data_IF_580160626944
#
_entry.id   IF_580160626944
#
_cell.length_a   1.000
_cell.length_b   1.000
_cell.length_c   1.000
_cell.angle_alpha   90.00
_cell.angle_beta   90.00
_cell.angle_gamma   90.00
#
_symmetry.space_group_name_H-M   'P 1'
#
loop_
_entity.id
_entity.type
_entity.pdbx_description
1 polymer ?
#
# COMPACT_ATOMS: atom_id res chain seq x y z
N UNK A 1 5.49 -23.13 -9.90
CA UNK A 1 5.38 -23.02 -8.22
C UNK A 1 4.92 -21.52 -7.84
N UNK A 2 6.16 -20.59 -8.77
CA UNK A 2 5.92 -19.03 -7.71
C UNK A 2 4.50 -18.46 -8.33
N UNK A 3 4.01 -18.68 -9.68
CA UNK A 3 2.86 -18.20 -10.06
C UNK A 3 1.61 -18.40 -9.30
N UNK A 4 1.54 -19.42 -9.53
CA UNK A 4 0.46 -20.40 -8.28
C UNK A 4 0.48 -19.94 -6.95
N UNK A 5 1.33 -19.58 -6.32
CA UNK A 5 1.54 -18.66 -5.08
C UNK A 5 1.19 -17.21 -4.91
N UNK A 6 1.53 -16.54 -6.19
CA UNK A 6 1.00 -15.10 -6.67
C UNK A 6 -0.58 -15.36 -6.71
N UNK A 7 -0.90 -15.95 -7.65
CA UNK A 7 -2.37 -16.45 -7.54
C UNK A 7 -3.32 -16.92 -6.35
N UNK A 8 -2.26 -17.68 -5.33
CA UNK A 8 -3.02 -17.75 -4.22
C UNK A 8 -3.35 -16.55 -3.20
N UNK A 9 -1.81 -15.52 -3.41
CA UNK A 9 -1.84 -14.76 -2.15
C UNK A 9 -2.39 -13.91 -2.76
N UNK A 10 -2.94 -13.08 -4.09
CA UNK A 10 -3.91 -12.68 -4.70
C UNK A 10 -5.59 -13.02 -4.29
N UNK A 11 -5.92 -14.14 -4.13
CA UNK A 11 -6.89 -14.50 -3.93
C UNK A 11 -7.34 -14.75 -2.49
N UNK A 12 -6.07 -15.01 -1.38
CA UNK A 12 -6.10 -14.81 -0.41
C UNK A 12 -7.03 -12.85 0.15
N UNK A 13 -5.87 -12.13 -0.46
CA UNK A 13 -6.11 -10.79 -0.38
C UNK A 13 -7.44 -10.38 -0.45
N UNK A 14 -8.42 -10.75 -1.84
CA UNK A 14 -9.31 -10.26 -2.67
C UNK A 14 -10.61 -11.43 -1.58
N UNK A 15 -10.63 -12.31 -1.38
CA UNK A 15 -11.29 -12.80 -0.77
C UNK A 15 -11.71 -12.65 1.06
N UNK A 16 -10.11 -12.13 1.60
CA UNK A 16 -10.28 -11.88 2.72
C UNK A 16 -11.11 -10.81 3.43
N UNK A 17 -12.21 -11.53 4.27
CA UNK A 17 -12.97 -10.25 5.14
C UNK A 17 -12.84 -9.01 5.61
N UNK A 18 -12.83 -7.75 5.09
CA UNK A 18 -12.40 -6.75 5.55
C UNK A 18 -12.61 -5.99 6.83
N UNK A 19 -14.06 -6.67 7.21
CA UNK A 19 -14.85 -6.19 8.05
C UNK A 19 -14.39 -7.22 9.42
N UNK A 20 -14.48 -7.08 10.88
CA UNK A 20 -13.98 -7.69 11.79
C UNK A 20 -15.65 -7.19 13.07
N UNK A 21 -15.47 -7.96 13.80
CA UNK A 21 -16.46 -7.96 15.19
C UNK A 21 -15.61 -6.99 16.24
N UNK A 22 -14.23 -6.91 16.45
CA UNK A 22 -13.16 -6.55 17.65
C UNK A 22 -14.34 -4.59 17.15
N UNK A 23 -14.28 -4.38 18.77
CA UNK A 23 -14.68 -3.27 19.18
C UNK A 23 -13.29 -2.01 19.09
N UNK A 24 -13.50 -0.72 18.87
CA UNK A 24 -12.01 0.02 19.40
C UNK A 24 -13.03 1.09 20.11
N UNK A 25 -12.02 2.00 20.83
CA UNK A 25 -12.40 3.52 21.32
C UNK A 25 -12.48 4.25 20.40
N UNK A 26 -13.58 4.79 20.53
CA UNK A 26 -14.08 6.13 19.05
C UNK A 26 -12.67 7.41 19.43
N UNK A 27 -12.16 7.45 18.09
CA UNK A 27 -11.46 8.76 18.34
C UNK A 27 -12.24 9.82 17.54
N UNK A 28 -12.94 11.00 18.69
CA UNK A 28 -13.57 12.00 18.77
C UNK A 28 -12.62 13.36 18.05
N UNK A 29 -11.35 13.54 17.73
CA UNK A 29 -10.81 14.36 16.95
C UNK A 29 -10.49 14.13 15.48
N UNK A 30 -10.21 12.39 15.43
CA UNK A 30 -10.73 12.16 13.89
C UNK A 30 -11.88 11.67 13.63
N UNK A 31 -13.30 12.03 14.56
CA UNK A 31 -14.43 11.86 13.93
C UNK A 31 -14.65 10.16 13.45
N UNK A 32 -14.23 9.60 14.43
CA UNK A 32 -14.23 7.56 13.36
C UNK A 32 -14.54 6.79 14.80
N UNK A 33 -16.10 6.97 15.05
CA UNK A 33 -16.61 6.35 15.93
C UNK A 33 -16.14 4.73 16.00
N UNK A 34 -15.72 4.18 17.15
CA UNK A 34 -15.29 2.41 17.33
C UNK A 34 -14.34 2.53 16.29
N UNK A 35 -13.17 3.33 15.71
CA UNK A 35 -12.64 3.36 14.58
C UNK A 35 -12.88 3.07 13.17
N UNK A 36 -14.64 3.22 12.67
CA UNK A 36 -14.93 2.65 11.80
C UNK A 36 -15.28 3.37 11.04
N UNK A 37 -15.49 2.67 9.39
CA UNK A 37 -15.81 3.75 8.31
C UNK A 37 -17.06 3.41 7.44
N UNK A 38 -17.57 3.69 7.32
CA UNK A 38 -19.11 3.13 5.93
C UNK A 38 -18.49 3.59 4.64
N UNK A 39 -18.26 3.31 3.56
CA UNK A 39 -17.76 2.57 2.09
C UNK A 39 -18.88 2.29 1.38
N UNK A 40 -18.79 3.37 0.93
CA UNK A 40 -20.19 3.31 -0.05
C UNK A 40 -19.87 1.82 -1.23
N UNK A 41 -18.47 2.14 -1.91
CA UNK A 41 -17.24 1.35 -3.04
C UNK A 41 -17.95 -0.61 -2.63
N UNK A 42 -17.86 -0.57 -0.77
CA UNK A 42 -17.91 -1.69 -0.59
C UNK A 42 -19.32 -2.14 0.06
N UNK A 43 -20.55 -1.15 0.13
CA UNK A 43 -21.81 -1.27 0.65
C UNK A 43 -21.58 -1.93 2.01
N UNK A 44 -20.90 -1.91 2.83
CA UNK A 44 -20.53 -2.40 3.96
C UNK A 44 -19.59 -1.27 5.17
N UNK A 45 -20.13 -1.50 6.59
CA UNK A 45 -19.19 -0.87 7.37
C UNK A 45 -17.76 -1.35 7.92
N UNK A 46 -16.32 -0.53 7.55
CA UNK A 46 -15.23 -1.41 7.43
C UNK A 46 -14.31 -0.86 8.90
N UNK A 47 -14.15 -1.65 9.92
CA UNK A 47 -13.37 -1.53 10.78
C UNK A 47 -12.19 -1.52 10.71
N UNK A 48 -10.94 -0.23 11.22
CA UNK A 48 -9.84 0.10 11.44
C UNK A 48 -9.76 -0.19 9.90
N UNK A 49 -10.46 0.65 9.22
CA UNK A 49 -10.22 0.84 7.69
C UNK A 49 -8.98 1.76 7.34
N UNK A 50 -8.43 1.12 6.12
CA UNK A 50 -7.04 1.77 5.44
C UNK A 50 -7.16 2.70 4.38
N UNK A 51 -7.63 1.50 3.44
CA UNK A 51 -7.88 2.19 2.10
C UNK A 51 -8.77 1.29 1.14
N UNK A 52 -9.27 1.59 0.14
CA UNK A 52 -9.81 0.93 -1.22
C UNK A 52 -8.99 0.97 -1.98
N UNK A 53 -8.79 -0.57 -2.11
CA UNK A 53 -7.85 -0.81 -3.37
C UNK A 53 -8.07 -1.43 -4.41
N UNK A 54 -8.44 -0.73 -5.80
CA UNK A 54 -9.07 -1.36 -6.72
C UNK A 54 -8.39 -2.65 -7.59
N UNK A 55 -7.25 -2.66 -6.80
CA UNK A 55 -5.80 -3.96 -7.30
C UNK A 55 -6.38 -5.17 -6.96
N UNK A 56 -7.38 -5.40 -5.60
CA UNK A 56 -7.87 -6.41 -4.95
C UNK A 56 -9.16 -6.05 -5.11
N UNK A 57 -9.86 -5.23 -5.92
CA UNK A 57 -11.50 -4.88 -5.66
C UNK A 57 -12.04 -5.34 -4.36
N UNK A 58 -11.71 -4.89 -3.01
CA UNK A 58 -11.80 -4.93 -1.83
C UNK A 58 -11.05 -3.36 -1.25
N UNK A 59 -11.90 -3.23 0.19
CA UNK A 59 -11.41 -2.48 0.80
C UNK A 59 -10.16 -3.09 1.77
N UNK A 60 -8.86 -2.82 2.30
CA UNK A 60 -8.11 -3.16 3.20
C UNK A 60 -7.99 -2.83 4.44
N UNK A 61 -8.58 -2.82 5.12
CA UNK A 61 -8.74 -2.84 6.67
C UNK A 61 -8.34 -3.66 8.03
N UNK A 62 -8.55 -3.86 9.01
CA UNK A 62 -7.96 -4.85 10.06
C UNK A 62 -8.04 -6.32 9.71
N UNK A 63 -9.28 -6.65 9.13
CA UNK A 63 -9.56 -8.02 8.72
C UNK A 63 -8.67 -8.52 7.98
N UNK A 64 -7.97 -7.59 6.44
CA UNK A 64 -7.23 -8.37 5.45
C UNK A 64 -6.03 -7.94 5.77
N UNK A 65 -5.98 -7.09 6.63
CA UNK A 65 -4.45 -5.85 6.46
C UNK A 65 -3.44 -7.20 6.52
N UNK A 66 -3.18 -8.07 6.83
CA UNK A 66 -2.17 -9.44 7.27
C UNK A 66 -1.47 -9.83 5.49
N UNK A 67 -2.83 -10.28 5.20
CA UNK A 67 -3.30 -10.92 3.51
C UNK A 67 -2.59 -10.19 3.01
N UNK A 68 -3.23 -8.42 2.65
CA UNK A 68 -2.46 -7.57 1.86
C UNK A 68 -1.18 -6.94 2.05
N UNK A 69 -0.52 -7.60 3.01
CA UNK A 69 1.10 -7.39 3.64
C UNK A 69 1.73 -8.54 2.76
N UNK A 70 1.10 -9.73 2.58
CA UNK A 70 1.51 -11.24 1.89
C UNK A 70 1.25 -10.63 0.85
N UNK A 71 0.15 -10.34 -0.13
CA UNK A 71 0.14 -9.87 -1.25
C UNK A 71 1.02 -9.06 -1.98
N UNK A 72 1.34 -8.15 -1.45
CA UNK A 72 2.33 -7.16 -1.65
C UNK A 72 3.84 -7.80 -1.66
N UNK A 73 4.02 -8.35 -0.32
CA UNK A 73 5.21 -8.82 -0.46
C UNK A 73 5.76 -10.33 -1.24
N UNK A 74 4.84 -11.28 -1.50
CA UNK A 74 4.70 -12.16 -2.91
C UNK A 74 4.41 -10.98 -4.18
N UNK A 75 4.11 -10.46 -4.16
CA UNK A 75 4.07 -9.57 -5.92
C UNK A 75 5.61 -9.09 -5.49
N UNK A 76 6.40 -8.93 -4.60
CA UNK A 76 7.87 -7.90 -4.80
C UNK A 76 8.51 -8.78 -5.35
N UNK A 77 8.33 -9.82 -4.67
CA UNK A 77 9.41 -11.68 -4.95
C UNK A 77 8.86 -11.53 -6.42
N UNK A 78 7.94 -12.41 -6.78
CA UNK A 78 8.09 -12.59 -7.90
C UNK A 78 8.12 -11.78 -9.15
N UNK A 79 7.90 -10.70 -9.06
CA UNK A 79 8.33 -9.64 -10.58
C UNK A 79 9.41 -9.47 -10.21
N UNK A 80 10.40 -9.53 -8.76
CA UNK A 80 12.33 -9.19 -9.20
C UNK A 80 12.87 -10.26 -9.57
N UNK A 81 12.13 -11.83 -9.03
CA UNK A 81 12.60 -12.92 -9.62
C UNK A 81 12.54 -13.00 -10.98
N UNK A 82 11.29 -12.49 -11.82
CA UNK A 82 10.99 -12.81 -13.17
C UNK A 82 11.88 -12.00 -14.02
N UNK A 83 12.01 -10.29 -13.60
CA UNK A 83 12.99 -9.75 -14.03
C UNK A 83 14.05 -9.58 -14.18
N UNK A 84 14.94 -10.55 -12.55
CA UNK A 84 16.15 -11.02 -13.04
C UNK A 84 16.28 -12.50 -14.20
N UNK A 85 15.22 -12.87 -13.69
CA UNK A 85 14.91 -14.19 -14.99
C UNK A 85 15.35 -13.77 -16.58
N UNK A 86 14.27 -12.62 -16.69
CA UNK A 86 14.50 -12.14 -18.11
C UNK A 86 15.68 -10.99 -18.45
N UNK A 87 16.42 -10.86 -17.25
CA UNK A 87 17.59 -10.04 -17.81
C UNK A 87 18.54 -11.05 -17.79
N UNK A 88 18.71 -12.42 -17.45
CA UNK A 88 19.88 -13.10 -17.55
C UNK A 88 19.57 -13.53 -18.83
N UNK A 89 18.45 -13.72 -19.40
CA UNK A 89 17.61 -14.29 -20.60
C UNK A 89 18.69 -13.55 -21.84
N UNK A 90 18.06 -12.18 -21.28
CA UNK A 90 18.80 -11.07 -22.42
C UNK A 90 21.16 -11.07 -22.31
N UNK A 91 21.14 -11.28 -20.95
CA UNK A 91 22.48 -11.49 -21.59
C UNK A 91 23.25 -12.19 -22.10
N UNK A 92 22.76 -13.48 -21.81
CA UNK A 92 22.76 -14.96 -22.40
C UNK A 92 22.83 -14.77 -23.79
N UNK A 93 21.14 -14.16 -24.77
CA UNK A 93 20.93 -14.08 -26.09
C UNK A 93 22.20 -12.67 -26.49
N UNK A 94 22.41 -12.07 -25.66
CA UNK A 94 23.53 -11.42 -26.77
C UNK A 94 24.98 -11.24 -26.39
N UNK A 95 25.21 -12.38 -25.09
CA UNK A 95 26.71 -13.07 -24.88
C UNK A 95 27.23 -14.05 -25.70
N UNK A 96 25.73 -15.17 -25.99
CA UNK A 96 26.12 -16.29 -27.49
C UNK A 96 26.84 -15.82 -28.94
N UNK A 97 27.68 -16.43 -28.94
CA UNK A 97 28.57 -15.95 -30.38
C UNK A 97 27.73 -15.83 -31.42
N UNK A 98 27.68 -14.64 -32.36
CA UNK A 98 27.43 -14.02 -33.50
C UNK A 98 26.65 -15.29 -34.66
N UNK A 99 27.14 -16.72 -34.50
CA UNK A 99 26.47 -17.92 -35.26
C UNK A 99 25.10 -17.61 -35.52
N UNK A 100 24.39 -17.46 -34.13
CA UNK A 100 22.89 -17.71 -34.09
C UNK A 100 21.99 -16.21 -34.88
N UNK A 101 23.08 -14.75 -34.61
CA UNK A 101 22.69 -13.76 -35.54
C UNK A 101 23.04 -13.90 -37.04
N UNK A 102 24.23 -14.36 -37.82
CA UNK A 102 24.64 -14.52 -38.83
C UNK A 102 23.93 -15.52 -39.30
N UNK A 103 23.36 -16.54 -38.71
CA UNK A 103 22.37 -17.57 -39.50
C UNK A 103 20.97 -17.40 -40.01
N UNK A 104 20.43 -15.93 -38.58
CA UNK A 104 19.56 -15.30 -39.70
C UNK A 104 19.38 -14.34 -40.57
N UNK A 105 20.58 -13.33 -40.47
CA UNK A 105 20.91 -12.92 -41.41
C UNK A 105 21.34 -13.18 -42.70
N UNK A 106 21.81 -14.95 -42.78
CA UNK A 106 21.55 -15.24 -43.98
C UNK A 106 20.74 -15.60 -44.46
N UNK A 107 19.66 -16.11 -43.51
CA UNK A 107 18.59 -16.92 -43.72
C UNK A 107 17.24 -16.14 -44.55
N UNK A 108 17.35 -14.71 -43.93
CA UNK A 108 15.77 -14.12 -44.27
C UNK A 108 17.03 -12.61 -44.48
N UNK A 109 18.10 -12.31 -44.74
CA UNK A 109 18.24 -10.63 -45.18
C UNK A 109 18.27 -9.59 -44.02
N UNK A 110 19.51 -8.67 -44.27
CA UNK A 110 19.59 -8.00 -43.27
C UNK A 110 18.72 -7.27 -42.27
N UNK A 111 17.21 -6.87 -43.31
CA UNK A 111 16.32 -6.04 -42.84
C UNK A 111 15.00 -7.12 -42.46
N UNK A 112 14.89 -8.33 -42.43
CA UNK A 112 14.17 -8.93 -41.82
C UNK A 112 14.43 -9.80 -41.20
N UNK A 113 16.03 -9.82 -40.62
CA UNK A 113 16.72 -10.15 -39.73
C UNK A 113 16.40 -9.11 -38.56
N UNK A 114 17.26 -8.24 -39.05
CA UNK A 114 16.65 -6.72 -37.62
C UNK A 114 15.41 -6.92 -36.98
N UNK A 115 14.42 -6.75 -38.31
CA UNK A 115 12.80 -6.84 -37.62
C UNK A 115 12.63 -8.34 -36.30
N UNK A 116 12.99 -9.49 -37.06
CA UNK A 116 12.94 -10.52 -36.11
C UNK A 116 13.57 -10.49 -34.98
N UNK A 117 14.79 -10.05 -34.89
CA UNK A 117 15.41 -9.48 -34.04
C UNK A 117 14.64 -8.63 -32.78
N UNK A 118 14.46 -7.43 -33.59
CA UNK A 118 13.84 -6.30 -32.85
C UNK A 118 12.51 -6.73 -31.96
N UNK A 119 11.47 -7.32 -32.70
CA UNK A 119 10.21 -8.29 -32.52
C UNK A 119 10.06 -8.85 -31.21
N UNK A 120 11.11 -9.74 -31.44
CA UNK A 120 11.33 -10.90 -30.08
C UNK A 120 11.72 -10.11 -29.04
N UNK A 121 12.95 -9.36 -28.83
CA UNK A 121 13.22 -8.80 -27.70
C UNK A 121 13.11 -7.42 -27.03
N UNK A 122 12.41 -6.25 -27.86
CA UNK A 122 11.37 -5.44 -27.16
C UNK A 122 10.57 -5.98 -26.14
N UNK A 123 9.81 -7.17 -26.41
CA UNK A 123 8.75 -7.35 -25.54
C UNK A 123 9.44 -7.81 -24.12
N UNK A 124 10.44 -8.44 -24.30
CA UNK A 124 11.40 -9.23 -23.03
C UNK A 124 12.03 -7.83 -22.81
N UNK A 125 12.69 -6.63 -23.29
CA UNK A 125 12.73 -5.38 -22.81
C UNK A 125 11.80 -4.53 -21.63
N UNK A 126 10.83 -4.11 -22.62
CA UNK A 126 9.66 -3.78 -21.98
C UNK A 126 8.55 -4.85 -20.59
N UNK A 127 8.88 -5.88 -20.67
CA UNK A 127 8.50 -6.15 -19.52
C UNK A 127 9.55 -6.34 -18.34
N UNK A 128 10.90 -6.30 -18.96
CA UNK A 128 11.80 -6.66 -17.42
C UNK A 128 11.76 -4.92 -16.65
N UNK A 129 11.83 -3.91 -17.85
CA UNK A 129 11.53 -2.24 -17.28
C UNK A 129 10.35 -2.08 -16.60
N UNK A 130 8.91 -2.96 -16.79
CA UNK A 130 7.57 -2.56 -15.99
C UNK A 130 7.97 -3.44 -14.59
N UNK A 131 7.79 -4.70 -14.93
CA UNK A 131 8.47 -5.13 -13.29
C UNK A 131 9.48 -4.88 -12.40
N UNK A 132 10.56 -3.92 -12.95
CA UNK A 132 11.21 -3.45 -12.25
C UNK A 132 10.53 -2.43 -11.45
N UNK A 133 10.08 -1.85 -12.13
CA UNK A 133 9.28 -0.51 -11.96
C UNK A 133 8.26 -0.85 -10.72
N UNK A 134 7.53 -1.72 -11.48
CA UNK A 134 6.27 -1.72 -10.34
C UNK A 134 6.94 -2.59 -8.83
N UNK A 135 7.81 -3.37 -8.82
CA UNK A 135 8.73 -3.44 -7.70
C UNK A 135 8.82 -2.30 -6.87
N UNK A 136 9.78 -2.09 -7.77
CA UNK A 136 10.28 -0.46 -6.79
C UNK A 136 9.39 0.56 -6.02
N UNK A 137 8.03 0.64 -7.31
CA UNK A 137 6.83 1.28 -6.54
C UNK A 137 6.34 0.62 -4.88
N UNK A 138 5.97 -0.78 -5.25
CA UNK A 138 5.36 -1.66 -4.34
C UNK A 138 6.63 -1.18 -3.39
N UNK A 139 7.69 -1.33 -3.03
CA UNK A 139 8.45 -1.52 -1.68
C UNK A 139 8.15 -0.61 -0.45
N UNK A 140 8.03 0.72 -0.87
CA UNK A 140 7.53 1.75 0.21
C UNK A 140 6.30 1.78 0.36
N UNK A 141 5.92 1.39 -0.50
CA UNK A 141 4.11 0.92 -0.11
C UNK A 141 4.12 -0.15 1.18
N UNK A 142 4.93 -1.30 0.56
CA UNK A 142 4.77 -2.41 1.66
C UNK A 142 5.09 -2.26 3.01
N UNK A 143 6.43 -1.56 2.74
CA UNK A 143 7.27 -0.65 4.21
C UNK A 143 6.20 0.34 4.88
N UNK A 144 5.20 1.13 4.09
CA UNK A 144 4.26 1.59 4.68
C UNK A 144 3.51 0.89 5.75
N UNK A 145 2.78 -0.19 5.00
CA UNK A 145 2.24 -1.32 5.35
C UNK A 145 2.33 -1.71 6.37
N UNK A 146 3.78 -2.21 6.89
CA UNK A 146 4.03 -2.76 7.70
C UNK A 146 4.76 -1.84 9.04
N UNK A 147 4.84 -0.70 8.82
CA UNK A 147 5.08 0.37 10.04
C UNK A 147 3.11 0.59 10.02
N UNK A 148 2.37 0.88 9.32
CA UNK A 148 1.34 1.28 9.82
C UNK A 148 0.65 -0.10 10.74
N UNK A 149 1.10 -1.33 10.50
CA UNK A 149 0.91 -2.60 11.82
C UNK A 149 1.49 -2.30 13.00
N UNK A 150 2.34 -1.85 13.06
CA UNK A 150 4.07 -1.76 13.84
C UNK A 150 3.43 -0.53 14.89
N UNK A 151 2.99 0.66 13.97
CA UNK A 151 2.47 1.78 15.15
C UNK A 151 1.00 1.49 15.35
N UNK A 152 -0.15 0.93 14.92
CA UNK A 152 -1.26 0.70 15.11
C UNK A 152 -2.07 1.62 14.40
N UNK A 153 -1.15 2.43 13.20
CA UNK A 153 -2.41 3.63 12.48
C UNK A 153 -2.26 3.41 11.08
N UNK A 154 -3.51 3.65 10.72
CA UNK A 154 -3.66 3.40 9.22
C UNK A 154 -3.19 5.10 8.40
N UNK A 155 -3.23 4.22 7.30
CA UNK A 155 -3.10 5.37 6.27
C UNK A 155 -3.67 6.67 6.27
N UNK A 156 -5.24 5.58 5.96
CA UNK A 156 -6.67 7.24 6.24
C UNK A 156 -6.47 8.03 7.51
N UNK A 157 -6.38 7.44 8.96
CA UNK A 157 -5.95 8.31 10.54
C UNK A 157 -4.93 9.17 9.71
N UNK A 158 -3.65 8.57 9.19
CA UNK A 158 -2.59 9.44 8.97
C UNK A 158 -2.91 10.66 8.46
N UNK A 159 -3.48 10.08 6.84
CA UNK A 159 -3.91 11.48 6.17
C UNK A 159 -5.00 12.22 6.57
N UNK A 160 -5.59 11.66 7.57
CA UNK A 160 -6.96 12.49 8.18
C UNK A 160 -6.11 13.21 8.95
N UNK A 161 -5.41 13.18 10.44
CA UNK A 161 -4.50 13.75 11.20
C UNK A 161 -3.31 14.81 10.21
N UNK A 162 -2.92 15.01 9.01
CA UNK A 162 -2.15 15.55 8.09
C UNK A 162 -2.98 16.87 7.51
N UNK A 163 -4.04 16.40 7.26
CA UNK A 163 -5.01 16.85 6.49
C UNK A 163 -5.42 17.99 8.26
N UNK A 164 -6.15 17.89 8.75
CA UNK A 164 -6.53 18.17 10.23
C UNK A 164 -5.00 19.39 10.84
N UNK A 165 -4.19 19.11 11.02
CA UNK A 165 -2.63 19.59 11.19
C UNK A 165 -2.95 20.88 10.08
N UNK A 166 -2.72 21.02 9.06
CA UNK A 166 -2.88 21.68 7.87
C UNK A 166 -4.14 22.94 8.08
N UNK A 167 -4.99 22.17 8.29
CA UNK A 167 -6.53 23.10 8.78
C UNK A 167 -6.16 24.07 9.89
N UNK A 168 -5.74 23.25 10.97
CA UNK A 168 -5.06 24.40 12.41
C UNK A 168 -4.19 25.31 11.70
N UNK A 169 -3.02 24.71 11.38
CA UNK A 169 -1.83 26.33 10.88
C UNK A 169 -2.34 27.01 9.81
N UNK A 170 -3.08 26.69 9.00
CA UNK A 170 -4.11 27.67 7.92
C UNK A 170 -5.57 28.37 8.97
N UNK A 171 -5.63 28.21 10.69
CA UNK A 171 -6.52 29.01 11.48
C UNK A 171 -8.10 28.47 10.98
N UNK A 172 -7.99 27.86 10.09
CA UNK A 172 -9.64 27.03 9.80
C UNK A 172 -10.37 26.23 10.88
N UNK A 173 -9.38 25.62 11.39
CA UNK A 173 -9.76 24.79 12.69
C UNK A 173 -9.18 25.35 14.03
N UNK A 174 -9.77 24.66 15.29
CA UNK A 174 -9.04 25.26 16.64
C UNK A 174 -9.36 23.70 17.13
N UNK A 175 -8.47 23.18 18.16
CA UNK A 175 -7.93 22.33 18.56
C UNK A 175 -8.44 22.67 19.60
N UNK A 176 -10.05 22.15 20.68
CA UNK A 176 -10.20 22.91 22.34
C UNK A 176 -10.31 21.78 23.22
N UNK A 177 -9.46 22.10 24.21
CA UNK A 177 -8.92 21.23 25.10
C UNK A 177 -8.22 19.80 24.94
N UNK A 178 -7.25 19.76 23.72
CA UNK A 178 -6.97 18.41 23.23
C UNK A 178 -7.76 17.43 22.64
N UNK A 179 -9.33 17.80 23.39
CA UNK A 179 -10.19 16.99 23.46
C UNK A 179 -11.30 16.75 21.75
N UNK A 180 -11.68 17.98 21.10
CA UNK A 180 -12.30 18.20 19.78
C UNK A 180 -11.47 19.22 18.75
N UNK A 181 -11.79 19.00 17.98
CA UNK A 181 -11.34 19.93 16.83
C UNK A 181 -12.83 20.53 16.60
N UNK A 182 -13.18 21.85 16.05
CA UNK A 182 -14.50 22.44 15.90
C UNK A 182 -13.59 23.54 15.14
N UNK A 183 -14.45 23.97 14.00
CA UNK A 183 -14.26 24.83 12.75
C UNK A 183 -14.30 26.44 13.33
N UNK A 184 -13.23 27.44 12.95
CA UNK A 184 -12.47 28.82 13.82
C UNK A 184 -13.68 29.80 13.72
N UNK A 185 -14.69 29.17 13.04
CA UNK A 185 -15.76 30.38 13.17
C UNK A 185 -16.52 30.31 14.80
N UNK A 186 -16.40 28.96 15.44
CA UNK A 186 -16.82 28.37 16.67
C UNK A 186 -15.91 28.50 17.92
N UNK A 187 -14.88 29.12 17.51
CA UNK A 187 -13.79 29.22 18.71
C UNK A 187 -12.64 30.67 18.57
N UNK A 188 -12.41 30.58 19.57
CA UNK A 188 -11.43 32.28 19.75
C UNK A 188 -9.84 31.41 18.70
N UNK A 189 -9.92 32.37 17.92
CA UNK A 189 -9.02 32.09 16.95
C UNK A 189 -7.50 32.29 17.70
N UNK A 190 -6.74 31.05 17.67
CA UNK A 190 -5.34 31.13 18.76
C UNK A 190 -4.32 32.15 18.35
N UNK A 191 -3.14 32.26 19.10
CA UNK A 191 -2.21 33.14 18.24
C UNK A 191 -1.36 31.59 17.33
N UNK A 192 -0.43 31.64 15.96
CA UNK A 192 0.56 31.34 15.68
C UNK A 192 1.07 30.12 16.39
N UNK A 193 1.63 30.65 17.72
CA UNK A 193 2.67 29.55 18.67
C UNK A 193 1.39 28.72 18.92
N UNK A 194 0.34 29.15 19.18
CA UNK A 194 -0.71 27.85 19.92
C UNK A 194 -1.05 27.10 18.85
N UNK A 195 -1.41 27.31 17.54
CA UNK A 195 -1.44 26.96 16.10
C UNK A 195 -0.61 25.61 16.21
N UNK A 196 0.59 26.44 16.07
CA UNK A 196 1.80 25.08 15.90
C UNK A 196 2.16 24.04 16.95
N UNK A 197 2.22 24.86 18.01
CA UNK A 197 1.59 23.37 19.25
C UNK A 197 0.63 22.76 19.01
N UNK A 198 -0.62 22.90 18.94
CA UNK A 198 -1.68 22.30 18.05
C UNK A 198 -1.38 21.52 17.12
N UNK A 199 -0.88 21.60 16.40
CA UNK A 199 -0.68 20.76 15.26
C UNK A 199 0.67 19.51 15.78
N UNK A 200 1.85 20.43 16.08
CA UNK A 200 2.30 19.35 16.53
C UNK A 200 2.72 18.32 17.40
N UNK A 201 1.20 18.65 18.38
CA UNK A 201 0.59 17.53 19.61
C UNK A 201 -0.11 16.53 18.53
N UNK A 202 -0.91 17.10 17.65
CA UNK A 202 -1.83 16.09 16.63
C UNK A 202 -1.37 15.10 16.19
N UNK A 203 0.11 15.21 15.46
CA UNK A 203 0.69 14.99 14.73
C UNK A 203 1.89 13.23 15.43
N UNK A 204 1.66 13.87 16.39
CA UNK A 204 2.38 12.94 17.18
C UNK A 204 0.95 11.87 17.47
N UNK A 205 -0.09 12.29 18.21
CA UNK A 205 -0.82 11.62 19.02
C UNK A 205 -1.24 10.36 17.89
N UNK A 206 -1.45 8.96 18.88
CA UNK A 206 -1.72 8.11 18.40
C UNK A 206 -2.50 7.63 19.65
N UNK A 207 -3.59 7.15 19.87
CA UNK A 207 -4.35 6.45 20.71
C UNK A 207 -4.10 4.84 20.83
N UNK A 208 -4.40 4.45 19.81
CA UNK A 208 -4.37 2.92 19.35
C UNK A 208 -2.67 2.00 19.42
N UNK A 209 -2.23 2.58 19.99
CA UNK A 209 -0.37 2.65 20.08
C UNK A 209 0.00 1.72 21.55
N UNK A 210 -0.19 0.26 21.31
CA UNK A 210 -0.18 -0.58 22.67
C UNK A 210 1.63 -1.02 22.81
N UNK A 211 2.29 -0.51 21.66
CA UNK A 211 3.92 -1.18 21.38
C UNK A 211 3.60 -2.17 20.84
N UNK A 212 5.12 -2.43 19.91
CA UNK A 212 4.92 -2.92 18.51
C UNK A 212 4.47 -4.59 18.62
N UNK A 213 4.97 -5.41 19.60
CA UNK A 213 4.57 -6.52 19.93
C UNK A 213 2.81 -6.99 20.04
N UNK A 214 1.99 -6.20 20.80
CA UNK A 214 0.52 -5.95 20.97
C UNK A 214 0.13 -5.69 19.76
N UNK A 215 0.63 -4.48 18.69
CA UNK A 215 -0.26 -4.05 17.79
C UNK A 215 0.02 -5.23 16.69
N UNK A 216 1.21 -5.75 16.48
CA UNK A 216 1.36 -7.43 15.72
C UNK A 216 0.12 -8.35 16.25
N UNK A 217 -0.07 -8.60 17.27
CA UNK A 217 -0.83 -9.64 17.88
C UNK A 217 -2.37 -9.12 17.60
N UNK A 218 -2.71 -8.14 17.71
CA UNK A 218 -3.99 -7.44 17.69
C UNK A 218 -4.33 -7.49 15.72
N UNK A 219 -3.21 -7.31 14.90
CA UNK A 219 -2.87 -7.83 13.53
C UNK A 219 -3.65 -8.75 13.27
N UNK A 220 -2.82 -9.63 13.96
CA UNK A 220 -3.17 -11.33 13.58
C UNK A 220 -4.34 -11.59 14.17
N UNK A 221 -4.99 -11.06 15.07
CA UNK A 221 -6.04 -11.89 15.70
C UNK A 221 -7.23 -11.40 14.37
N UNK A 222 -7.17 -9.86 14.46
CA UNK A 222 -7.86 -9.48 13.48
C UNK A 222 -8.08 -9.98 11.88
N UNK A 223 -6.84 -10.50 11.53
CA UNK A 223 -7.09 -11.24 10.10
C UNK A 223 -7.19 -13.09 10.22
N UNK A 224 -7.33 -13.15 11.38
CA UNK A 224 -7.28 -14.65 11.51
C UNK A 224 -8.45 -15.05 12.18
N UNK A 225 -8.97 -14.68 13.42
CA UNK A 225 -9.68 -15.10 14.30
C UNK A 225 -10.60 -14.69 14.14
N UNK A 226 -11.46 -16.10 13.06
CA UNK A 226 -12.70 -16.05 12.49
C UNK A 226 -13.41 -16.09 13.37
N UNK A 227 -14.70 -15.28 13.42
CA UNK A 227 -16.37 -15.67 14.38
C UNK A 227 -17.28 -15.69 13.22
#
# INVERSE_FOLDING_TARGET
MLYMWQVSSYLWAFLAKSHTKKEFESDTILNLPKRQKQRKACSHTVTKFDHHCIWISNCVAGGNQIQFIFFLLSTIIINSTHGVLCARFLIKAYSAPLVGYGSVQKAFGLKKGLKILFNSFTPVFAQVFMFAIISLALVPFCIGQILNVLQNKTTFERLKNQRLCLEILEGKKVLVDYKEIKDSKDAIDGTMIEKVAAAKWLQKRNIYDQCKAKNIKEALEMAFTRK
#
